data_IF_562936262497
#
_entry.id   IF_562936262497
#
_cell.length_a   1.000
_cell.length_b   1.000
_cell.length_c   1.000
_cell.angle_alpha   90.00
_cell.angle_beta   90.00
_cell.angle_gamma   90.00
#
_symmetry.space_group_name_H-M   'P 1'
#
loop_
_entity.id
_entity.type
_entity.pdbx_description
1 polymer ?
#
# COMPACT_ATOMS: atom_id res chain seq x y z
N UNK A 1 14.07 41.70 21.94
CA UNK A 1 12.63 40.65 22.39
C UNK A 1 12.56 40.00 20.76
N UNK A 2 13.55 39.44 20.50
CA UNK A 2 13.79 38.52 19.23
C UNK A 2 14.35 36.92 19.51
N UNK A 3 13.21 36.36 20.20
CA UNK A 3 13.85 34.83 20.87
C UNK A 3 12.75 34.10 20.87
N UNK A 4 10.83 34.33 19.52
CA UNK A 4 9.98 33.26 20.08
C UNK A 4 9.42 32.97 18.24
N UNK A 5 10.48 33.21 17.50
CA UNK A 5 10.00 33.29 15.78
C UNK A 5 10.64 31.62 15.70
N UNK A 6 11.64 31.08 15.94
CA UNK A 6 12.54 30.07 15.71
C UNK A 6 12.12 28.69 15.88
N UNK A 7 11.48 28.82 16.63
CA UNK A 7 10.84 26.88 17.66
C UNK A 7 9.79 26.35 16.60
N UNK A 8 8.74 26.95 15.96
CA UNK A 8 7.60 26.73 15.69
C UNK A 8 7.88 26.23 14.04
N UNK A 9 9.20 26.54 13.79
CA UNK A 9 9.63 25.88 12.12
C UNK A 9 9.84 24.47 12.04
N UNK A 10 10.61 23.93 13.67
CA UNK A 10 10.69 22.68 13.67
C UNK A 10 10.16 21.82 14.08
N UNK A 11 8.66 21.80 14.38
CA UNK A 11 8.11 20.69 14.74
C UNK A 11 7.07 19.97 13.48
N UNK A 12 7.12 21.33 12.32
CA UNK A 12 7.01 20.67 10.67
C UNK A 12 7.51 19.81 10.09
N UNK A 13 8.81 19.34 10.53
CA UNK A 13 9.57 18.85 9.34
C UNK A 13 9.84 17.46 10.28
N UNK A 14 9.66 17.07 10.66
CA UNK A 14 9.78 15.09 11.83
C UNK A 14 8.93 14.57 11.58
N UNK A 15 8.10 14.71 10.52
CA UNK A 15 6.89 13.71 9.94
C UNK A 15 7.08 12.78 8.96
N UNK A 16 8.04 13.27 7.76
CA UNK A 16 8.39 13.02 6.61
C UNK A 16 9.08 11.96 6.11
N UNK A 17 10.05 11.40 7.69
CA UNK A 17 11.42 10.74 6.97
C UNK A 17 11.29 9.48 8.22
N UNK A 18 10.27 9.06 8.39
CA UNK A 18 10.63 7.16 8.48
C UNK A 18 12.02 7.25 7.51
N UNK A 19 12.79 6.96 8.77
CA UNK A 19 13.99 5.83 8.10
C UNK A 19 13.92 4.57 7.59
N UNK A 20 14.66 4.65 6.33
CA UNK A 20 14.46 3.59 5.62
C UNK A 20 14.97 2.49 6.20
N UNK A 21 14.04 1.17 6.50
CA UNK A 21 14.53 0.29 7.35
C UNK A 21 15.66 -0.42 6.96
N UNK A 22 17.00 -0.48 7.85
CA UNK A 22 18.13 -0.71 7.50
C UNK A 22 17.91 -2.64 6.80
N UNK A 23 17.75 -2.71 5.79
CA UNK A 23 17.69 -4.01 5.38
C UNK A 23 19.04 -3.92 4.82
N UNK A 24 19.15 -5.65 4.55
CA UNK A 24 20.57 -5.83 3.70
C UNK A 24 20.04 -5.78 1.76
N UNK A 25 20.63 -4.97 1.25
CA UNK A 25 20.53 -5.13 -0.38
C UNK A 25 20.24 -6.69 -0.52
N UNK A 26 19.32 -7.23 -0.65
CA UNK A 26 18.62 -8.32 -0.96
C UNK A 26 18.72 -8.23 -2.73
N UNK A 27 19.36 -9.32 -3.10
CA UNK A 27 19.68 -9.46 -4.63
C UNK A 27 17.93 -9.00 -4.98
N UNK A 28 17.66 -8.46 -5.90
CA UNK A 28 16.39 -8.13 -7.02
C UNK A 28 15.83 -9.80 -7.45
N UNK A 29 14.68 -10.19 -6.55
CA UNK A 29 14.16 -11.39 -6.74
C UNK A 29 13.96 -11.15 -8.35
N UNK A 30 14.11 -12.39 -9.31
CA UNK A 30 14.01 -12.59 -10.54
C UNK A 30 12.61 -12.16 -10.68
N UNK A 31 12.09 -11.42 -12.02
CA UNK A 31 10.89 -11.19 -11.80
C UNK A 31 10.00 -12.87 -11.98
N UNK A 32 9.18 -12.84 -11.27
CA UNK A 32 8.14 -14.18 -11.59
C UNK A 32 7.71 -14.21 -13.05
N UNK A 33 7.41 -15.81 -13.40
CA UNK A 33 7.37 -16.02 -14.92
C UNK A 33 6.12 -15.52 -15.54
N UNK A 34 5.19 -15.55 -14.06
CA UNK A 34 3.85 -15.09 -14.11
C UNK A 34 3.42 -13.46 -13.84
N UNK A 35 3.40 -12.73 -14.75
CA UNK A 35 3.70 -11.29 -14.86
C UNK A 35 1.91 -11.12 -15.04
N UNK A 36 1.08 -10.41 -14.23
CA UNK A 36 0.12 -10.20 -14.58
C UNK A 36 0.02 -9.25 -16.42
N UNK A 37 -0.96 -9.34 -16.65
CA UNK A 37 -1.04 -8.52 -17.82
C UNK A 37 -1.00 -7.44 -17.97
N UNK A 38 -0.22 -6.97 -18.63
CA UNK A 38 -0.05 -5.01 -18.54
C UNK A 38 -1.26 -4.61 -18.92
N UNK A 39 -1.78 -3.40 -17.85
CA UNK A 39 -2.61 -2.19 -17.97
C UNK A 39 -2.66 -1.65 -19.18
N UNK A 40 -3.48 -1.94 -20.48
CA UNK A 40 -3.31 -1.37 -21.33
C UNK A 40 -4.41 -0.18 -22.42
N UNK A 41 -5.84 -0.54 -21.35
CA UNK A 41 -6.92 0.00 -21.41
C UNK A 41 -7.35 0.89 -20.45
N UNK A 42 -8.31 1.48 -20.64
CA UNK A 42 -9.54 2.02 -19.47
C UNK A 42 -9.88 1.38 -19.14
N UNK A 43 -10.59 -0.05 -19.65
CA UNK A 43 -11.48 -0.96 -18.73
C UNK A 43 -10.18 -1.70 -17.52
N UNK A 44 -9.17 -1.79 -18.53
CA UNK A 44 -8.21 -2.52 -17.35
C UNK A 44 -7.56 -1.67 -16.16
N UNK A 45 -7.37 -0.61 -16.51
CA UNK A 45 -7.39 0.34 -16.20
C UNK A 45 -8.10 0.99 -14.34
N UNK A 46 -9.69 0.54 -14.69
CA UNK A 46 -11.07 0.67 -14.20
C UNK A 46 -10.94 -0.47 -13.20
N UNK A 47 -10.78 -1.62 -13.44
CA UNK A 47 -9.91 -2.84 -13.21
C UNK A 47 -9.43 -2.98 -12.10
N UNK A 48 -8.13 -1.94 -12.09
CA UNK A 48 -7.29 -1.95 -11.40
C UNK A 48 -7.74 -0.85 -10.57
N UNK A 49 -7.89 0.44 -10.77
CA UNK A 49 -8.45 1.22 -9.67
C UNK A 49 -9.76 0.70 -8.64
N UNK A 50 -10.22 -0.24 -8.91
CA UNK A 50 -11.46 -0.96 -8.13
C UNK A 50 -10.80 -1.88 -7.79
N UNK A 51 -10.28 -2.74 -7.96
CA UNK A 51 -9.46 -3.76 -7.57
C UNK A 51 -8.70 -3.45 -6.04
N UNK A 52 -8.38 -2.23 -6.10
CA UNK A 52 -7.51 -1.12 -5.28
C UNK A 52 -8.08 -0.17 -4.13
N UNK A 53 -9.44 -0.19 -4.54
CA UNK A 53 -10.14 0.50 -3.56
C UNK A 53 -10.20 2.20 -3.65
N UNK A 54 -10.19 2.97 -5.05
CA UNK A 54 -10.26 3.81 -5.73
C UNK A 54 -11.37 4.22 -6.16
N UNK A 55 -12.77 3.57 -6.06
CA UNK A 55 -13.61 3.33 -5.89
C UNK A 55 -15.20 3.96 -4.94
N UNK A 56 -14.50 5.66 -4.66
CA UNK A 56 -15.30 5.82 -3.60
C UNK A 56 -16.99 5.31 -3.38
N UNK A 57 -16.81 4.71 -2.25
CA UNK A 57 -18.39 5.32 -1.59
C UNK A 57 -17.53 5.04 -0.09
N UNK A 58 -16.95 5.80 0.94
CA UNK A 58 -16.69 5.86 2.16
C UNK A 58 -16.83 4.10 3.31
N UNK A 59 -15.52 3.65 3.29
CA UNK A 59 -15.42 2.45 4.12
C UNK A 59 -15.99 2.55 5.60
N UNK A 60 -16.86 1.69 5.62
CA UNK A 60 -17.49 1.48 7.00
C UNK A 60 -18.61 0.36 6.85
N UNK A 61 -18.29 -0.64 7.60
CA UNK A 61 -19.56 -1.90 7.94
C UNK A 61 -20.79 -1.17 8.16
N UNK A 62 -22.09 -1.78 7.76
CA UNK A 62 -23.44 -1.76 7.83
C UNK A 62 -23.73 -0.46 9.04
N UNK A 63 -24.59 0.32 7.64
CA UNK A 63 -25.50 1.28 7.38
C UNK A 63 -26.35 1.25 6.57
N UNK A 64 -27.07 0.11 6.32
CA UNK A 64 -28.91 0.92 6.18
C UNK A 64 -29.01 2.56 6.34
N UNK A 65 -28.37 3.52 5.50
CA UNK A 65 -28.53 4.82 5.22
C UNK A 65 -29.11 4.86 4.06
N UNK A 66 -30.21 4.41 4.11
CA UNK A 66 -31.45 5.22 2.68
C UNK A 66 -31.69 6.50 2.86
N UNK A 67 -30.41 7.23 3.02
CA UNK A 67 -30.57 8.71 2.20
C UNK A 67 -28.98 9.07 1.41
N UNK A 68 -29.43 8.99 0.50
CA UNK A 68 -28.68 9.42 -1.11
C UNK A 68 -28.16 11.08 -0.34
N UNK A 69 -26.79 10.88 0.03
CA UNK A 69 -25.90 11.88 0.14
C UNK A 69 -25.65 11.87 -1.71
N UNK A 70 -25.19 13.68 -1.88
CA UNK A 70 -25.31 13.44 -3.13
C UNK A 70 -24.22 12.74 -3.79
N UNK A 71 -23.69 12.27 -5.11
CA UNK A 71 -22.65 11.62 -5.83
C UNK A 71 -21.74 10.26 -5.04
N UNK A 72 -22.23 9.46 -5.12
CA UNK A 72 -21.49 8.02 -5.46
C UNK A 72 -21.53 7.24 -6.60
N UNK A 73 -20.99 8.29 -7.51
CA UNK A 73 -20.28 8.07 -9.17
C UNK A 73 -19.20 8.26 -8.62
N UNK A 74 -18.08 7.55 -8.42
CA UNK A 74 -16.48 7.98 -8.46
C UNK A 74 -16.83 7.99 -10.01
N UNK A 75 -16.19 9.19 -11.12
CA UNK A 75 -15.82 8.62 -12.48
C UNK A 75 -14.57 8.27 -12.54
N UNK A 76 -14.37 7.69 -13.54
CA UNK A 76 -13.24 7.16 -13.78
C UNK A 76 -11.88 7.89 -14.31
N UNK A 77 -12.10 9.18 -14.29
CA UNK A 77 -11.50 10.62 -14.00
C UNK A 77 -11.02 10.97 -12.81
N UNK A 78 -12.41 10.96 -11.53
CA UNK A 78 -12.21 10.99 -10.13
C UNK A 78 -10.77 10.10 -9.70
N UNK A 79 -11.23 8.50 -10.36
CA UNK A 79 -10.53 7.26 -9.56
C UNK A 79 -9.30 8.05 -10.20
N UNK A 80 -8.57 8.35 -11.28
CA UNK A 80 -7.49 8.29 -11.60
C UNK A 80 -6.87 9.87 -10.86
N UNK A 81 -7.39 10.83 -10.42
CA UNK A 81 -6.88 12.09 -10.07
C UNK A 81 -6.32 11.46 -8.77
N UNK A 82 -7.53 10.83 -8.11
CA UNK A 82 -6.93 10.27 -6.83
C UNK A 82 -5.74 9.30 -6.87
N UNK A 83 -5.83 8.25 -7.17
CA UNK A 83 -4.57 7.62 -7.66
C UNK A 83 -3.52 8.65 -7.82
N UNK A 84 -2.98 9.57 -8.70
CA UNK A 84 -2.17 10.98 -9.34
C UNK A 84 -2.37 11.39 -8.23
N UNK A 85 -2.87 11.35 -7.33
CA UNK A 85 -2.36 12.24 -6.13
C UNK A 85 -1.88 11.46 -4.73
N UNK A 86 -2.30 10.63 -4.61
CA UNK A 86 -1.56 9.66 -3.81
C UNK A 86 -0.10 8.76 -3.78
N UNK A 87 0.43 8.87 -5.26
CA UNK A 87 1.31 8.32 -5.56
C UNK A 87 1.92 9.56 -6.13
N UNK A 88 2.13 10.93 -5.73
CA UNK A 88 2.76 11.90 -6.29
C UNK A 88 2.38 12.08 -7.84
N UNK A 89 1.86 11.66 -8.74
CA UNK A 89 1.72 11.98 -10.25
C UNK A 89 1.18 13.39 -10.30
N UNK A 90 1.97 14.17 -11.26
CA UNK A 90 0.79 15.59 -11.93
C UNK A 90 -0.81 14.55 -12.00
N UNK A 91 -1.41 15.25 -11.43
CA UNK A 91 -2.89 15.30 -11.63
C UNK A 91 -3.51 15.54 -12.97
N UNK A 92 -3.93 14.83 -13.53
CA UNK A 92 -3.93 14.89 -15.27
C UNK A 92 -5.75 14.63 -15.11
N UNK A 93 -6.19 13.49 -14.88
CA UNK A 93 -7.33 12.96 -14.38
C UNK A 93 -7.25 11.64 -15.71
N UNK A 94 -6.50 11.66 -16.32
CA UNK A 94 -6.05 11.14 -17.38
C UNK A 94 -5.40 9.46 -17.41
N UNK A 95 -5.39 8.66 -18.40
CA UNK A 95 -4.48 7.49 -18.08
C UNK A 95 -3.52 7.40 -19.21
N UNK A 96 -2.71 8.79 -18.45
CA UNK A 96 -1.09 9.14 -19.26
C UNK A 96 -0.52 7.88 -19.10
N UNK A 97 0.86 7.88 -20.10
CA UNK A 97 2.20 7.02 -19.97
C UNK A 97 2.46 7.44 -18.51
N UNK A 98 2.83 8.13 -17.54
CA UNK A 98 3.53 8.05 -16.45
C UNK A 98 2.66 7.44 -15.17
N UNK A 99 1.35 7.60 -15.37
CA UNK A 99 0.06 6.70 -14.77
C UNK A 99 0.15 5.55 -15.25
N UNK A 100 0.44 4.95 -16.22
CA UNK A 100 0.36 3.35 -16.82
C UNK A 100 1.56 2.72 -16.69
N UNK A 101 2.84 3.15 -16.14
CA UNK A 101 3.76 3.16 -15.95
C UNK A 101 3.79 2.61 -14.49
N UNK A 102 3.32 3.66 -14.11
CA UNK A 102 3.24 3.20 -12.34
C UNK A 102 2.11 2.44 -11.93
N UNK A 103 0.99 2.04 -12.57
CA UNK A 103 0.05 0.73 -11.97
C UNK A 103 0.43 -0.26 -12.53
N UNK A 104 1.24 -0.12 -13.70
CA UNK A 104 2.03 -1.48 -14.16
C UNK A 104 3.57 -1.78 -13.39
N UNK A 105 3.65 -1.29 -12.10
CA UNK A 105 5.13 -2.26 -11.43
C UNK A 105 4.29 -2.86 -10.53
N UNK A 106 5.51 -4.14 -10.46
CA UNK A 106 4.64 -5.09 -9.25
C UNK A 106 4.71 -4.34 -8.10
N UNK A 107 3.59 -4.79 -7.29
CA UNK A 107 3.15 -4.23 -6.74
C UNK A 107 2.10 -5.41 -5.13
N UNK A 108 1.95 -4.83 -4.03
CA UNK A 108 1.24 -6.06 -3.20
C UNK A 108 -0.36 -6.02 -3.94
N UNK A 109 -1.17 -7.24 -3.56
CA UNK A 109 -2.47 -7.40 -3.46
C UNK A 109 -3.32 -6.79 -3.29
N UNK A 110 -2.83 -6.77 -1.89
CA UNK A 110 -3.81 -5.62 -1.10
C UNK A 110 -4.15 -4.43 -1.24
N UNK A 111 -5.52 -4.10 -1.34
CA UNK A 111 -6.12 -3.27 -1.91
C UNK A 111 -5.27 -1.59 -1.06
N UNK A 112 -5.17 -0.81 -1.36
CA UNK A 112 -4.88 0.55 -0.87
C UNK A 112 -5.18 1.33 -0.19
N UNK A 113 -6.42 1.10 0.03
CA UNK A 113 -7.82 1.59 0.61
C UNK A 113 -8.64 0.05 1.08
N UNK A 114 -8.81 -0.08 2.63
CA UNK A 114 -9.25 -1.24 2.64
C UNK A 114 -10.77 -1.56 3.06
N UNK A 115 -11.56 -2.00 1.96
CA UNK A 115 -12.74 -2.15 2.09
C UNK A 115 -13.31 -3.10 3.41
N UNK A 116 -13.25 -2.64 4.24
CA UNK A 116 -13.98 -3.78 5.36
C UNK A 116 -13.42 -4.60 6.04
N UNK A 117 -11.58 -3.93 6.38
CA UNK A 117 -11.05 -4.69 7.46
C UNK A 117 -10.37 -3.75 8.09
N UNK A 118 -10.94 -3.80 9.60
CA UNK A 118 -10.69 -2.92 10.91
C UNK A 118 -9.13 -3.32 11.18
N UNK A 119 -8.53 -2.32 10.20
CA UNK A 119 -7.05 -1.99 9.90
C UNK A 119 -6.30 -2.33 11.41
N UNK A 120 -6.84 -2.01 12.72
CA UNK A 120 -6.55 -2.03 14.05
C UNK A 120 -7.02 -3.00 15.27
N UNK A 121 -6.46 -4.14 15.10
CA UNK A 121 -6.69 -5.35 15.92
C UNK A 121 -5.07 -5.35 16.23
N UNK A 122 -4.68 -4.82 17.15
CA UNK A 122 -3.40 -5.17 17.67
C UNK A 122 -3.57 -6.91 18.15
N UNK A 123 -1.98 -7.75 17.95
CA UNK A 123 -2.31 -8.82 18.44
C UNK A 123 -2.47 -8.53 20.64
N UNK A 124 -3.20 -10.08 20.98
CA UNK A 124 -3.35 -9.82 22.21
C UNK A 124 -1.76 -10.29 23.01
N UNK A 125 -0.92 -10.78 22.33
CA UNK A 125 0.17 -10.61 22.88
C UNK A 125 1.54 -10.70 21.93
N UNK A 126 2.70 -10.43 22.03
CA UNK A 126 3.67 -9.90 22.09
C UNK A 126 4.31 -11.14 21.81
N UNK A 127 4.56 -11.89 22.16
CA UNK A 127 4.87 -13.40 21.62
C UNK A 127 4.82 -13.97 20.48
N UNK A 128 4.60 -13.96 19.45
CA UNK A 128 4.11 -14.27 18.24
C UNK A 128 4.89 -15.61 17.73
N UNK A 129 4.07 -16.76 17.27
CA UNK A 129 4.48 -18.07 17.05
C UNK A 129 4.21 -18.36 15.43
N UNK A 130 4.88 -18.87 14.35
CA UNK A 130 4.79 -19.10 13.22
C UNK A 130 5.21 -20.46 12.99
N UNK A 131 4.58 -21.18 11.60
CA UNK A 131 5.13 -22.12 11.25
C UNK A 131 4.98 -22.13 9.81
N UNK A 132 5.84 -22.73 8.97
CA UNK A 132 6.06 -22.55 7.66
C UNK A 132 5.42 -23.75 6.90
N UNK A 133 3.92 -23.57 6.27
CA UNK A 133 3.19 -24.55 6.33
C UNK A 133 3.84 -25.08 4.11
N UNK A 134 4.30 -24.26 3.72
CA UNK A 134 4.47 -24.45 1.94
C UNK A 134 5.96 -23.49 2.09
N UNK A 135 7.25 -24.16 1.40
CA UNK A 135 8.33 -23.27 0.56
C UNK A 135 7.73 -22.55 -0.52
N UNK A 136 9.05 -21.59 -0.97
CA UNK A 136 8.75 -20.68 -2.11
C UNK A 136 9.64 -21.55 -3.06
N UNK A 137 8.97 -22.40 -3.90
CA UNK A 137 9.57 -23.29 -4.87
C UNK A 137 10.64 -23.21 -5.58
N UNK A 138 10.94 -21.53 -6.00
CA UNK A 138 12.56 -21.45 -6.63
C UNK A 138 13.78 -21.09 -5.55
N UNK A 139 13.34 -21.42 -3.86
CA UNK A 139 14.87 -21.35 -3.08
C UNK A 139 14.51 -22.52 -2.07
N UNK A 140 13.49 -22.79 -2.20
CA UNK A 140 13.49 -24.43 -1.59
C UNK A 140 12.96 -24.06 0.28
N UNK A 141 12.50 -25.11 0.84
CA UNK A 141 11.95 -24.65 2.36
C UNK A 141 13.28 -23.85 3.25
N UNK A 142 14.83 -24.62 3.30
CA UNK A 142 15.16 -23.76 4.38
C UNK A 142 15.63 -22.33 3.88
N UNK A 143 16.18 -22.34 2.09
CA UNK A 143 15.82 -20.34 2.16
C UNK A 143 15.16 -20.15 2.91
N UNK A 144 13.96 -20.85 2.10
CA UNK A 144 12.14 -19.65 2.51
C UNK A 144 12.31 -19.22 3.75
N UNK A 145 12.41 -20.30 4.94
CA UNK A 145 12.71 -20.35 6.41
C UNK A 145 13.60 -18.92 6.91
N UNK A 146 14.68 -18.42 6.16
CA UNK A 146 15.62 -18.19 6.34
C UNK A 146 15.35 -16.37 6.19
N UNK A 147 14.81 -16.14 5.02
CA UNK A 147 13.97 -15.08 4.77
C UNK A 147 12.89 -14.64 5.37
N UNK A 148 12.05 -15.68 5.79
CA UNK A 148 10.41 -15.51 6.28
C UNK A 148 11.62 -15.01 8.10
N UNK A 149 12.41 -15.52 8.16
CA UNK A 149 12.85 -15.14 9.89
C UNK A 149 13.55 -13.93 9.86
N UNK A 150 14.09 -13.49 9.03
CA UNK A 150 14.68 -12.27 8.64
C UNK A 150 13.67 -10.70 8.25
N UNK A 151 12.60 -11.16 8.28
CA UNK A 151 10.80 -10.20 7.96
C UNK A 151 10.97 -10.11 8.87
N UNK A 152 10.83 -11.17 10.14
CA UNK A 152 10.27 -11.22 11.13
C UNK A 152 11.46 -10.46 12.31
N UNK A 153 12.25 -10.89 12.04
CA UNK A 153 13.46 -9.87 13.17
C UNK A 153 13.51 -8.24 12.65
N UNK A 154 12.94 -7.92 11.88
CA UNK A 154 12.98 -6.48 11.05
C UNK A 154 11.83 -6.17 11.06
N UNK A 155 10.79 -6.74 11.79
CA UNK A 155 9.92 -5.95 12.28
C UNK A 155 10.07 -5.49 13.92
N UNK A 156 10.52 -7.08 14.84
CA UNK A 156 10.72 -6.83 16.06
C UNK A 156 12.00 -6.03 16.29
N UNK A 157 12.53 -5.57 15.61
CA UNK A 157 13.51 -4.39 15.97
C UNK A 157 12.83 -3.07 16.16
N UNK A 158 11.56 -3.18 15.88
CA UNK A 158 10.46 -1.62 16.23
C UNK A 158 9.61 -1.49 16.73
N UNK A 159 8.84 -3.03 16.89
CA UNK A 159 7.77 -3.32 17.36
C UNK A 159 8.16 -4.33 18.51
N UNK A 160 7.61 -4.37 19.75
CA UNK A 160 7.53 -5.39 20.82
C UNK A 160 6.70 -6.02 20.47
N UNK A 161 7.52 -7.79 19.48
CA UNK A 161 6.79 -9.00 18.81
C UNK A 161 7.60 -9.95 18.98
#
# INVERSE_FOLDING_TARGET
>A
MIKLCFILVFIVFAFSYGKPLPGKAHRPLKPSASRAPGIKSNVDALKFLSKFGYNECGGSGSVQSKDTGPLCQSSFQTMLEHFQTVFHLPVTGKLDDKTLNLMNKPRCSLGDYPMGYSAFRPWPNTTLKWKLNNQIPTFGREKTRIHLQEAFDDWARYAPL
#
